data_IF_192254517619
#
_entry.id   IF_192254517619
#
_cell.length_a   1.000
_cell.length_b   1.000
_cell.length_c   1.000
_cell.angle_alpha   90.00
_cell.angle_beta   90.00
_cell.angle_gamma   90.00
#
_symmetry.space_group_name_H-M   'P 1'
#
loop_
_entity.id
_entity.type
_entity.pdbx_description
1 polymer ?
#
# COMPACT_ATOMS: atom_id res chain seq x y z
N UNK A 1 55.19 -15.94 -13.20
CA UNK A 1 55.12 -17.08 -12.58
C UNK A 1 54.75 -17.58 -11.13
N UNK A 2 53.61 -17.64 -11.13
CA UNK A 2 52.73 -17.90 -9.24
C UNK A 2 52.69 -19.51 -9.75
N UNK A 3 53.34 -20.28 -9.69
CA UNK A 3 53.45 -21.74 -9.52
C UNK A 3 53.03 -22.34 -8.62
N UNK A 4 51.11 -22.40 -8.62
CA UNK A 4 50.69 -23.26 -7.85
C UNK A 4 51.62 -24.67 -6.85
N UNK A 5 51.45 -24.66 -5.48
CA UNK A 5 52.27 -25.13 -4.56
C UNK A 5 51.97 -26.52 -4.72
N UNK A 6 53.10 -27.71 -4.82
CA UNK A 6 52.44 -28.72 -5.03
C UNK A 6 51.83 -29.19 -4.46
N UNK A 7 50.81 -30.02 -4.37
CA UNK A 7 49.77 -30.55 -3.77
C UNK A 7 50.23 -31.41 -2.57
N UNK A 8 49.67 -30.82 -1.40
CA UNK A 8 50.19 -31.71 -0.22
C UNK A 8 51.52 -31.38 0.67
N UNK A 9 52.16 -30.07 -0.22
CA UNK A 9 53.04 -29.80 0.25
C UNK A 9 52.75 -28.78 2.04
N UNK A 10 53.43 -28.11 2.67
CA UNK A 10 52.78 -27.19 3.48
C UNK A 10 52.77 -25.98 3.44
N UNK A 11 53.01 -25.66 2.32
CA UNK A 11 52.69 -24.43 1.32
C UNK A 11 50.84 -24.20 1.07
N UNK A 12 51.06 -25.32 0.14
CA UNK A 12 49.64 -26.01 -0.40
C UNK A 12 48.78 -25.99 0.63
N UNK A 13 48.91 -26.51 1.49
CA UNK A 13 47.72 -26.91 2.59
C UNK A 13 47.89 -24.87 3.52
N UNK A 14 48.85 -24.13 3.59
CA UNK A 14 48.46 -22.94 4.37
C UNK A 14 47.10 -22.11 3.49
N UNK A 15 47.86 -21.83 2.01
CA UNK A 15 47.47 -21.33 1.09
C UNK A 15 45.87 -21.80 1.19
N UNK A 16 45.10 -23.24 0.87
CA UNK A 16 43.82 -23.70 1.39
C UNK A 16 43.17 -23.41 2.77
N UNK A 17 44.28 -23.51 3.79
CA UNK A 17 43.43 -22.83 5.01
C UNK A 17 43.25 -21.56 5.12
N UNK A 18 44.47 -20.48 4.67
CA UNK A 18 44.02 -18.92 4.24
C UNK A 18 43.10 -19.06 3.46
N UNK A 19 43.08 -19.36 2.45
CA UNK A 19 41.46 -19.27 1.55
C UNK A 19 40.20 -19.28 2.14
N UNK A 20 40.09 -20.63 2.88
CA UNK A 20 39.10 -21.04 3.71
C UNK A 20 38.79 -20.31 4.74
N UNK A 21 39.42 -19.31 5.23
CA UNK A 21 39.25 -18.48 6.31
C UNK A 21 38.70 -17.21 5.81
N UNK A 22 39.34 -16.51 4.38
CA UNK A 22 38.65 -15.67 3.52
C UNK A 22 37.24 -15.81 3.26
N UNK A 23 36.88 -17.18 2.86
CA UNK A 23 35.74 -17.22 2.21
C UNK A 23 34.77 -17.51 3.54
N UNK A 24 35.17 -17.63 4.64
CA UNK A 24 34.31 -17.65 5.53
C UNK A 24 34.11 -16.33 6.70
N UNK A 25 35.03 -15.59 6.03
CA UNK A 25 35.54 -14.05 6.51
C UNK A 25 34.24 -12.93 5.64
N UNK A 26 34.54 -13.45 4.29
CA UNK A 26 33.32 -12.56 3.31
C UNK A 26 32.16 -13.12 3.76
N UNK A 27 31.88 -14.31 3.66
CA UNK A 27 30.56 -15.19 4.12
C UNK A 27 29.62 -14.09 5.29
N UNK A 28 30.45 -13.79 6.86
CA UNK A 28 30.08 -13.39 7.60
C UNK A 28 30.01 -12.05 7.29
N UNK A 29 30.74 -10.84 6.89
CA UNK A 29 30.86 -9.53 6.36
C UNK A 29 29.31 -9.72 5.17
N UNK A 30 29.19 -10.40 4.73
CA UNK A 30 27.56 -10.31 3.64
C UNK A 30 26.47 -10.70 4.67
N UNK A 31 26.65 -11.51 5.42
CA UNK A 31 25.35 -11.37 6.27
C UNK A 31 25.41 -10.35 7.48
N UNK A 32 26.61 -9.77 8.30
CA UNK A 32 26.59 -8.96 9.07
C UNK A 32 25.51 -7.37 8.16
N UNK A 33 26.21 -7.39 6.90
CA UNK A 33 25.67 -6.27 6.01
C UNK A 33 24.51 -6.11 5.73
N UNK A 34 23.50 -7.74 5.35
CA UNK A 34 22.17 -7.98 5.38
C UNK A 34 21.43 -7.59 6.63
N UNK A 35 22.31 -7.70 7.93
CA UNK A 35 21.52 -7.42 8.76
C UNK A 35 21.26 -6.24 9.61
N UNK A 36 22.41 -5.55 8.78
CA UNK A 36 22.36 -3.66 9.12
C UNK A 36 21.17 -2.83 8.12
N UNK A 37 21.66 -3.28 7.30
CA UNK A 37 20.76 -2.82 6.42
C UNK A 37 18.65 -3.37 6.54
N UNK A 38 18.95 -4.54 7.10
CA UNK A 38 17.47 -4.59 7.95
C UNK A 38 17.10 -3.93 9.05
N UNK A 39 18.29 -3.61 9.83
CA UNK A 39 17.63 -2.64 11.10
C UNK A 39 17.63 -1.17 10.29
N UNK A 40 17.97 -0.71 9.44
CA UNK A 40 17.16 0.33 8.94
C UNK A 40 15.91 0.92 8.45
N UNK A 41 15.52 -0.51 7.81
CA UNK A 41 14.26 -0.87 7.59
C UNK A 41 13.10 -0.57 8.69
N UNK A 42 13.46 -1.19 9.78
CA UNK A 42 12.46 -1.06 10.69
C UNK A 42 12.92 -0.28 11.90
N UNK A 43 11.90 -0.18 12.58
CA UNK A 43 12.22 1.13 13.64
C UNK A 43 12.36 0.28 14.68
N UNK A 44 13.75 0.80 15.03
CA UNK A 44 14.59 0.33 16.11
C UNK A 44 16.18 0.58 16.17
N UNK A 45 16.39 1.08 17.60
CA UNK A 45 17.94 1.74 17.72
C UNK A 45 18.44 0.24 18.13
N UNK A 46 18.26 -0.54 18.25
CA UNK A 46 18.83 -1.73 18.75
C UNK A 46 20.10 -2.45 17.33
N UNK A 47 21.40 -2.59 18.40
CA UNK A 47 22.55 -2.83 17.67
C UNK A 47 22.37 -4.41 18.04
N UNK A 48 21.91 -5.23 18.53
CA UNK A 48 21.96 -6.64 18.82
C UNK A 48 21.41 -7.48 17.37
N UNK A 49 21.71 -8.61 16.84
CA UNK A 49 21.46 -8.99 15.48
C UNK A 49 20.44 -9.95 16.05
N UNK A 50 20.54 -10.55 16.82
CA UNK A 50 19.05 -11.01 17.77
C UNK A 50 18.22 -9.98 18.04
N UNK A 51 18.10 -9.44 18.46
CA UNK A 51 16.87 -8.62 18.27
C UNK A 51 16.63 -7.66 16.95
N UNK A 52 17.68 -7.22 16.26
CA UNK A 52 16.90 -6.63 14.92
C UNK A 52 16.19 -7.73 14.47
N UNK A 53 16.19 -9.07 14.53
CA UNK A 53 15.53 -10.14 13.66
C UNK A 53 14.39 -10.24 14.34
N UNK A 54 14.28 -10.36 15.54
CA UNK A 54 12.98 -10.26 16.39
C UNK A 54 11.75 -9.11 15.93
N UNK A 55 12.71 -8.39 16.20
CA UNK A 55 12.03 -6.85 15.78
C UNK A 55 11.49 -6.65 14.07
N UNK A 56 12.10 -7.50 13.11
CA UNK A 56 11.69 -7.19 12.14
C UNK A 56 10.82 -8.61 11.75
N UNK A 57 10.39 -9.53 12.16
CA UNK A 57 9.75 -10.47 12.25
C UNK A 57 8.40 -9.65 12.54
N UNK A 58 8.56 -9.21 13.98
CA UNK A 58 6.96 -8.34 14.76
C UNK A 58 6.86 -7.21 13.94
N UNK A 59 7.93 -6.48 13.75
CA UNK A 59 7.17 -5.23 12.22
C UNK A 59 6.70 -6.20 10.87
N UNK A 60 7.34 -7.05 10.44
CA UNK A 60 6.39 -7.39 8.94
C UNK A 60 5.19 -8.11 9.72
N UNK A 61 5.29 -8.34 10.64
CA UNK A 61 3.70 -9.04 10.83
C UNK A 61 2.57 -7.81 11.44
N UNK A 62 2.82 -6.75 11.92
CA UNK A 62 2.18 -5.73 12.10
C UNK A 62 2.33 -4.98 10.46
N UNK A 63 2.96 -4.63 9.84
CA UNK A 63 2.93 -4.19 8.48
C UNK A 63 1.39 -5.41 7.91
N UNK A 64 1.75 -6.74 7.75
CA UNK A 64 0.93 -7.13 7.04
C UNK A 64 -0.83 -7.36 8.11
N UNK A 65 -0.82 -6.94 8.96
CA UNK A 65 -1.78 -6.91 9.93
C UNK A 65 -2.41 -5.15 9.29
N UNK A 66 -1.71 -3.80 9.98
CA UNK A 66 -2.11 -3.34 8.94
C UNK A 66 -2.74 -2.81 7.21
N UNK A 67 -1.96 -3.74 6.87
CA UNK A 67 -2.20 -4.03 5.22
C UNK A 67 -3.99 -4.37 4.98
N UNK A 68 -3.82 -5.43 5.49
CA UNK A 68 -5.82 -6.18 5.68
C UNK A 68 -6.69 -4.72 6.62
N UNK A 69 -6.16 -4.51 7.46
CA UNK A 69 -7.34 -3.28 8.21
C UNK A 69 -7.36 -1.84 7.27
N UNK A 70 -6.41 -1.87 6.15
CA UNK A 70 -6.38 -0.43 5.69
C UNK A 70 -7.25 -1.14 4.22
N UNK A 71 -7.42 -2.41 3.62
CA UNK A 71 -7.88 -2.64 2.68
C UNK A 71 -9.26 -3.03 3.64
N UNK A 72 -9.24 -3.50 4.63
CA UNK A 72 -11.02 -3.48 5.06
C UNK A 72 -11.78 -1.78 5.30
N UNK A 73 -11.03 -1.20 6.16
CA UNK A 73 -11.35 0.01 5.82
C UNK A 73 -11.41 1.28 4.55
N UNK A 74 -10.71 1.10 3.85
CA UNK A 74 -11.12 1.78 2.41
C UNK A 74 -12.45 0.84 1.76
N UNK A 75 -12.24 -0.83 1.99
CA UNK A 75 -13.48 -1.02 1.40
C UNK A 75 -15.20 -0.32 1.97
N UNK A 76 -15.12 -0.34 2.97
CA UNK A 76 -16.06 0.01 3.70
C UNK A 76 -16.49 1.17 3.37
N UNK A 77 -15.62 2.55 3.85
CA UNK A 77 -15.93 3.57 3.13
C UNK A 77 -16.07 3.37 1.81
N UNK A 78 -15.46 3.19 0.98
CA UNK A 78 -15.54 3.04 -0.73
C UNK A 78 -17.12 2.56 -0.84
N UNK A 79 -18.00 1.48 -0.24
CA UNK A 79 -19.22 1.24 -0.16
C UNK A 79 -20.30 1.81 0.73
N UNK A 80 -19.47 3.09 1.57
CA UNK A 80 -20.55 4.00 1.81
C UNK A 80 -20.80 4.86 1.30
N UNK A 81 -19.57 5.43 0.56
CA UNK A 81 -19.81 6.48 -0.21
C UNK A 81 -20.58 6.23 -1.58
N UNK A 82 -20.74 4.89 -2.55
CA UNK A 82 -21.33 4.82 -3.42
C UNK A 82 -22.83 4.73 -2.78
N UNK A 83 -23.23 4.16 -1.91
CA UNK A 83 -24.00 4.00 -1.20
C UNK A 83 -24.83 5.75 -1.00
N UNK A 84 -24.11 6.58 -0.43
CA UNK A 84 -24.41 7.81 -0.62
C UNK A 84 -24.64 8.64 -1.81
N UNK A 85 -23.58 8.62 -3.01
CA UNK A 85 -24.05 9.14 -3.72
C UNK A 85 -24.93 8.20 -5.07
N UNK A 86 -25.43 7.12 -4.71
CA UNK A 86 -26.63 6.49 -5.05
C UNK A 86 -28.17 7.26 -4.53
N UNK A 87 -28.18 7.36 -3.32
CA UNK A 87 -28.90 8.00 -2.72
C UNK A 87 -28.87 9.45 -3.18
N UNK A 88 -28.27 9.85 -3.38
CA UNK A 88 -28.28 11.33 -3.58
C UNK A 88 -28.51 11.55 -5.09
N UNK A 89 -27.98 11.05 -5.41
CA UNK A 89 -28.71 10.39 -7.58
C UNK A 89 -29.88 10.45 -7.57
N UNK A 90 -30.52 9.43 -6.90
CA UNK A 90 -32.21 8.90 -6.70
C UNK A 90 -32.95 10.16 -6.25
N UNK A 91 -32.24 11.07 -5.14
CA UNK A 91 -32.83 12.31 -4.73
C UNK A 91 -33.07 13.36 -6.08
N UNK A 92 -31.58 13.49 -6.43
CA UNK A 92 -31.48 14.69 -7.40
C UNK A 92 -32.15 14.32 -8.89
N UNK A 93 -32.61 12.86 -9.43
CA UNK A 93 -34.03 12.77 -10.08
C UNK A 93 -35.06 12.78 -9.95
N UNK A 94 -35.58 12.47 -8.50
CA UNK A 94 -36.89 13.03 -7.98
C UNK A 94 -37.00 14.35 -8.15
N UNK A 95 -36.47 15.37 -7.28
CA UNK A 95 -36.54 16.76 -7.59
C UNK A 95 -36.51 17.64 -9.66
N UNK A 96 -35.76 16.26 -10.44
CA UNK A 96 -35.61 17.21 -11.80
C UNK A 96 -37.04 16.92 -11.95
N UNK A 97 -37.59 15.79 -11.56
CA UNK A 97 -38.82 15.42 -12.43
C UNK A 97 -40.39 16.16 -11.43
N UNK A 98 -40.52 16.42 -10.28
CA UNK A 98 -40.85 17.20 -9.55
C UNK A 98 -40.61 18.76 -10.17
N UNK A 99 -39.70 19.18 -10.74
CA UNK A 99 -39.19 20.60 -11.33
C UNK A 99 -40.18 20.68 -12.75
N UNK A 100 -39.85 19.53 -13.44
CA UNK A 100 -40.06 19.33 -14.90
C UNK A 100 -41.72 19.42 -14.86
N UNK A 101 -42.49 18.64 -13.76
CA UNK A 101 -43.95 18.73 -13.49
C UNK A 101 -44.75 20.09 -13.13
N UNK A 102 -43.87 21.02 -12.25
CA UNK A 102 -44.59 22.01 -12.01
C UNK A 102 -43.76 23.00 -12.98
N UNK A 103 -42.95 23.47 -13.59
CA UNK A 103 -42.95 23.84 -14.89
C UNK A 103 -43.98 23.72 -16.19
N UNK A 104 -44.26 22.49 -15.95
CA UNK A 104 -45.53 22.75 -17.23
C UNK A 104 -47.08 22.66 -16.56
N UNK A 105 -47.02 23.17 -15.38
CA UNK A 105 -48.14 23.41 -14.60
C UNK A 105 -48.26 25.12 -14.93
N UNK A 106 -47.30 25.34 -14.35
CA UNK A 106 -46.85 26.96 -14.82
C UNK A 106 -46.98 27.28 -16.26
N UNK A 107 -46.38 26.72 -17.08
CA UNK A 107 -47.03 27.11 -18.51
C UNK A 107 -48.55 26.82 -18.73
N UNK A 108 -49.32 25.71 -18.07
CA UNK A 108 -50.60 25.66 -18.37
C UNK A 108 -51.55 26.96 -18.07
N UNK A 109 -50.67 26.81 -16.77
CA UNK A 109 -51.78 28.20 -16.21
C UNK A 109 -51.67 29.40 -16.69
N UNK A 110 -50.58 29.78 -17.25
CA UNK A 110 -49.96 31.16 -17.91
C UNK A 110 -51.10 30.96 -19.29
N UNK A 111 -51.10 29.79 -19.73
CA UNK A 111 -51.98 29.87 -21.15
C UNK A 111 -53.23 30.01 -21.34
N UNK A 112 -53.67 29.30 -20.09
CA UNK A 112 -55.32 29.74 -19.57
C UNK A 112 -55.75 31.15 -18.84
N UNK A 113 -54.56 31.77 -18.47
CA UNK A 113 -54.79 33.43 -18.19
C UNK A 113 -54.90 34.42 -19.16
N UNK A 114 -53.76 34.24 -19.95
CA UNK A 114 -53.49 34.75 -21.32
C UNK A 114 -54.78 34.73 -22.39
N UNK A 115 -55.34 33.50 -22.22
CA UNK A 115 -56.84 33.27 -23.50
C UNK A 115 -57.94 33.83 -22.64
N UNK A 116 -57.78 34.14 -21.48
CA UNK A 116 -58.83 35.10 -20.65
C UNK A 116 -59.24 36.38 -21.14
N UNK A 117 -57.70 37.38 -21.09
CA UNK A 117 -57.63 38.31 -21.37
C UNK A 117 -58.08 38.83 -22.84
N UNK A 118 -58.30 38.17 -23.64
CA UNK A 118 -58.63 38.06 -25.29
C UNK A 118 -60.13 37.93 -25.72
N UNK A 119 -60.95 37.51 -24.27
CA UNK A 119 -62.12 37.61 -24.55
C UNK A 119 -62.87 38.33 -23.85
N UNK A 120 -62.69 39.67 -23.11
CA UNK A 120 -63.40 41.07 -22.63
C UNK A 120 -63.09 42.23 -23.83
#
# INVERSE_FOLDING_TARGET
MNSKPPHGSAEWQRIRRDNHKEVEKRRRESINQGIQELATLIPTSDTNKAQILQRAVNFIKRLKENETNNIEKWTLEKLITEQAVSELSASNEKLKQELERAYREIEHWKRLAEGKDEKQ
#
